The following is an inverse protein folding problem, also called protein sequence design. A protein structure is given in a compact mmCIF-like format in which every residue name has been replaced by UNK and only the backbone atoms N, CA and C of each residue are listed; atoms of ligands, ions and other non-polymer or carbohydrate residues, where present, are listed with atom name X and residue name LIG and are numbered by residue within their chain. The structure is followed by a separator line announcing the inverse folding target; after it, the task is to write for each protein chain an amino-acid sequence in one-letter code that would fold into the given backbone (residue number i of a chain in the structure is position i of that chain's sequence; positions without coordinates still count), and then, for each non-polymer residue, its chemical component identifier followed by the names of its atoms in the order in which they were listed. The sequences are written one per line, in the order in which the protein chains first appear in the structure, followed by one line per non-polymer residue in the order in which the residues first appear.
data_IF_133708311690
#
_entry.id   IF_133708311690
#
_cell.length_a   1.000
_cell.length_b   1.000
_cell.length_c   1.000
_cell.angle_alpha   90.00
_cell.angle_beta   90.00
_cell.angle_gamma   90.00
#
_symmetry.space_group_name_H-M   'P 1'
#
loop_
_entity.id
_entity.type
_entity.pdbx_description
1 polymer ?
#
# COMPACT_ATOMS: atom_id res chain seq x y z
N UNK A 1 -6.05 16.49 15.87
CA UNK A 1 -4.65 15.94 15.78
C UNK A 1 -5.31 14.47 14.15
N UNK A 2 -4.39 14.69 13.59
CA UNK A 2 -5.12 13.88 12.56
C UNK A 2 -4.19 12.34 12.43
N UNK A 3 -5.58 11.09 12.62
CA UNK A 3 -5.44 10.09 13.16
C UNK A 3 -4.35 9.37 11.97
N UNK A 4 -3.02 8.74 12.38
CA UNK A 4 -2.26 8.40 10.99
C UNK A 4 -2.94 7.08 10.30
N UNK A 5 -2.14 6.92 8.73
CA UNK A 5 -3.23 6.07 7.93
C UNK A 5 -3.23 4.96 8.46
N UNK A 6 -2.18 3.98 9.64
CA UNK A 6 -2.05 2.67 10.04
C UNK A 6 -3.09 2.71 11.09
N UNK A 7 -3.44 3.98 11.74
CA UNK A 7 -4.49 3.72 12.95
C UNK A 7 -5.87 3.58 12.30
N UNK A 8 -5.91 3.64 11.28
CA UNK A 8 -7.15 3.41 10.35
C UNK A 8 -7.74 1.92 9.53
N UNK A 9 -6.46 1.09 9.57
CA UNK A 9 -6.37 -0.21 9.75
C UNK A 9 -6.17 -0.89 10.69
N UNK A 10 -7.80 -1.61 10.90
CA UNK A 10 -8.05 -2.81 12.10
C UNK A 10 -7.04 -3.77 11.31
N UNK A 11 -6.02 -4.06 12.22
CA UNK A 11 -4.61 -4.65 11.94
C UNK A 11 -4.29 -6.05 12.95
N UNK A 12 -4.18 -7.24 12.70
CA UNK A 12 -3.83 -8.09 13.64
C UNK A 12 -1.96 -7.54 13.72
N UNK A 13 -1.34 -7.77 14.94
CA UNK A 13 -0.16 -7.82 15.23
C UNK A 13 0.94 -8.68 14.09
N UNK A 14 0.82 -9.77 13.71
CA UNK A 14 1.20 -10.54 12.72
C UNK A 14 1.17 -9.94 11.64
N UNK A 15 0.51 -9.11 11.01
CA UNK A 15 0.49 -8.90 9.88
C UNK A 15 1.34 -7.23 10.05
N UNK A 16 1.27 -6.53 10.78
CA UNK A 16 2.11 -5.34 11.04
C UNK A 16 3.20 -5.71 11.23
N UNK A 17 3.87 -6.80 11.96
CA UNK A 17 5.15 -7.05 12.18
C UNK A 17 6.15 -7.69 10.62
N UNK A 18 4.86 -8.30 9.84
CA UNK A 18 5.14 -8.19 8.12
C UNK A 18 5.38 -7.39 7.54
N UNK A 19 4.85 -6.44 7.64
CA UNK A 19 4.50 -5.73 7.08
C UNK A 19 6.22 -4.60 7.24
N UNK A 20 6.90 -4.64 8.21
CA UNK A 20 7.87 -3.77 9.16
C UNK A 20 9.07 -4.58 8.60
N UNK A 21 9.22 -5.55 8.78
CA UNK A 21 10.39 -6.54 8.39
C UNK A 21 10.53 -7.28 7.05
N UNK A 22 9.91 -7.75 6.02
CA UNK A 22 9.33 -7.99 4.79
C UNK A 22 10.33 -6.72 3.66
N UNK A 23 11.22 -7.40 2.53
CA UNK A 23 11.39 -6.30 1.86
C UNK A 23 10.53 -5.69 1.29
N UNK A 24 9.98 -5.36 1.10
CA UNK A 24 9.41 -4.67 -0.22
C UNK A 24 9.81 -3.03 -0.83
N UNK A 25 9.45 -3.64 -1.77
CA UNK A 25 10.21 -2.37 -3.40
C UNK A 25 8.78 -1.57 -3.41
N UNK A 26 9.05 -0.33 -3.35
CA UNK A 26 7.34 0.42 -4.04
C UNK A 26 7.74 0.89 -5.13
N UNK A 27 7.01 1.13 -6.10
CA UNK A 27 6.92 2.18 -7.07
C UNK A 27 5.62 2.74 -7.61
N UNK A 28 5.43 4.13 -7.74
CA UNK A 28 4.47 4.85 -8.05
C UNK A 28 3.77 4.85 -9.26
N UNK A 29 2.56 4.61 -9.69
CA UNK A 29 1.58 4.27 -11.13
C UNK A 29 0.94 5.10 -11.32
N UNK A 30 0.74 6.38 -11.49
CA UNK A 30 -0.43 7.07 -12.34
C UNK A 30 -1.69 7.26 -11.12
N UNK A 31 -0.42 7.85 -9.82
CA UNK A 31 -1.49 7.60 -8.46
C UNK A 31 -1.63 6.48 -7.76
N UNK A 32 -1.34 5.04 -8.08
CA UNK A 32 -1.48 4.14 -7.45
C UNK A 32 0.28 3.79 -6.93
N UNK A 33 0.05 2.70 -5.84
CA UNK A 33 1.57 2.27 -5.40
C UNK A 33 1.30 0.86 -5.88
N UNK A 34 2.50 0.39 -6.30
CA UNK A 34 2.87 -0.85 -7.08
C UNK A 34 4.28 -1.32 -6.20
N UNK A 35 3.58 -2.60 -5.19
CA UNK A 35 4.08 -3.06 -3.89
C UNK A 35 4.87 -4.66 -4.95
N UNK A 36 6.15 -4.74 -4.57
CA UNK A 36 7.08 -5.61 -5.04
C UNK A 36 7.34 -6.79 -3.70
N UNK A 37 7.22 -7.62 -3.69
CA UNK A 37 7.77 -8.67 -2.36
C UNK A 37 9.08 -9.39 -2.44
N UNK A 38 10.29 -8.22 -2.22
CA UNK A 38 11.67 -8.76 -2.54
C UNK A 38 11.91 -10.10 -1.63
N UNK A 39 11.05 -10.49 -0.47
CA UNK A 39 11.73 -11.84 0.12
C UNK A 39 11.36 -13.05 -0.48
N UNK A 40 10.71 -13.19 -1.63
CA UNK A 40 10.32 -13.86 -2.23
C UNK A 40 11.39 -14.80 -3.35
N UNK A 41 11.76 -15.50 -3.29
CA UNK A 41 12.35 -16.26 -4.40
C UNK A 41 12.71 -15.74 -5.87
N UNK A 42 11.40 -15.45 -6.66
CA UNK A 42 10.81 -14.61 -7.66
C UNK A 42 9.75 -13.27 -7.18
N UNK A 43 10.38 -12.72 -6.77
CA UNK A 43 10.10 -11.29 -6.68
C UNK A 43 8.96 -10.72 -7.57
N UNK A 44 9.31 -10.99 -9.44
CA UNK A 44 8.39 -10.68 -10.32
C UNK A 44 7.00 -11.05 -10.26
N UNK A 45 6.64 -12.07 -9.84
CA UNK A 45 5.00 -12.98 -9.64
C UNK A 45 4.61 -12.62 -8.22
N UNK A 46 5.72 -11.85 -7.46
CA UNK A 46 4.70 -11.12 -6.05
C UNK A 46 4.68 -9.89 -6.12
N UNK A 47 4.32 -9.24 -7.14
CA UNK A 47 3.99 -7.81 -7.49
C UNK A 47 2.48 -7.46 -7.41
N UNK A 48 1.91 -6.50 -6.58
CA UNK A 48 0.97 -6.29 -6.32
C UNK A 48 0.24 -4.23 -6.83
N UNK A 49 -0.43 -4.22 -6.88
CA UNK A 49 -0.60 -2.36 -6.88
C UNK A 49 -2.16 -2.39 -5.81
N UNK A 50 -1.55 -1.61 -5.10
CA UNK A 50 -2.36 -0.72 -4.53
C UNK A 50 -2.87 0.65 -4.58
N UNK A 51 -4.17 0.36 -4.47
CA UNK A 51 -4.89 1.93 -5.18
C UNK A 51 -5.09 2.77 -3.88
N UNK A 52 -4.85 3.88 -3.51
CA UNK A 52 -4.52 4.78 -2.99
C UNK A 52 -5.70 5.91 -2.90
N UNK A 53 -6.63 6.16 -2.19
CA UNK A 53 -7.71 7.25 -2.29
C UNK A 53 -7.59 8.16 -1.64
N UNK A 54 -7.55 9.49 -1.59
CA UNK A 54 -7.58 10.24 -0.22
C UNK A 54 -6.54 10.14 0.87
N UNK A 55 -5.21 9.48 0.49
CA UNK A 55 -3.97 9.02 1.55
C UNK A 55 -4.57 8.12 1.97
N UNK A 56 -5.25 7.44 1.83
CA UNK A 56 -5.64 5.94 2.23
C UNK A 56 -5.08 4.64 1.22
N UNK A 57 -4.52 3.63 1.58
CA UNK A 57 -4.47 2.69 0.74
C UNK A 57 -6.14 1.70 0.89
N UNK A 58 -7.02 1.60 -0.08
CA UNK A 58 -8.21 1.43 0.14
C UNK A 58 -8.21 0.10 -0.69
N UNK A 59 -7.08 -0.50 -1.48
CA UNK A 59 -7.78 -2.10 -1.64
C UNK A 59 -6.38 -2.63 -2.57
N UNK A 60 -5.81 -3.82 -2.90
CA UNK A 60 -4.75 -4.25 -3.17
C UNK A 60 -5.11 -5.61 -4.21
N UNK A 61 -4.57 -5.35 -5.28
CA UNK A 61 -4.96 -6.68 -6.23
C UNK A 61 -4.37 -7.94 -5.99
N UNK A 62 -3.68 -8.40 -4.38
CA UNK A 62 -3.01 -8.96 -4.00
C UNK A 62 -3.89 -10.34 -3.40
N UNK A 63 -3.92 -11.42 -3.14
CA UNK A 63 -5.33 -12.47 -3.18
C UNK A 63 -5.81 -12.15 -1.59
N UNK A 64 -4.98 -12.04 -0.75
CA UNK A 64 -5.60 -11.44 0.58
C UNK A 64 -5.91 -10.37 0.66
N UNK A 65 -6.37 -9.50 -0.27
CA UNK A 65 -7.46 -8.41 -0.14
C UNK A 65 -8.22 -9.10 -0.47
N UNK A 66 -8.43 -10.48 -1.20
CA UNK A 66 -10.03 -10.58 -1.61
C UNK A 66 -10.76 -11.65 -1.02
N UNK A 67 -9.56 -12.52 -0.12
CA UNK A 67 -10.21 -13.47 0.79
C UNK A 67 -10.08 -13.46 1.77
N UNK A 68 -10.05 -11.88 2.30
CA UNK A 68 -10.00 -11.22 3.98
C UNK A 68 -10.56 -10.20 4.19
N UNK A 69 -11.05 -9.84 4.73
CA UNK A 69 -11.93 -8.65 5.53
C UNK A 69 -10.77 -7.49 6.34
N UNK A 70 -9.53 -8.17 6.33
CA UNK A 70 -8.30 -7.41 7.08
C UNK A 70 -7.39 -6.97 6.25
N UNK A 71 -7.02 -5.54 6.40
CA UNK A 71 -5.97 -4.88 5.16
C UNK A 71 -5.05 -5.73 4.78
N UNK A 72 -4.44 -6.29 3.89
CA UNK A 72 -3.52 -7.22 3.40
C UNK A 72 -2.15 -6.35 3.77
N UNK A 73 -0.91 -7.09 4.13
CA UNK A 73 -0.05 -6.61 4.30
C UNK A 73 0.91 -5.70 3.40
N UNK A 74 0.09 -5.73 2.21
CA UNK A 74 0.67 -4.25 1.14
C UNK A 74 0.73 -3.24 1.53
N UNK A 75 -1.34 -3.32 1.89
CA UNK A 75 -2.10 -1.67 2.42
C UNK A 75 -1.46 -1.69 3.09
N UNK A 76 -1.26 -2.47 4.32
CA UNK A 76 -0.19 -1.98 5.82
C UNK A 76 1.23 -1.33 5.18
N UNK A 77 1.96 -2.42 4.41
CA UNK A 77 3.58 -1.79 3.98
C UNK A 77 3.32 -0.26 4.02
N UNK A 78 2.53 -0.12 2.61
CA UNK A 78 2.00 1.49 2.31
C UNK A 78 1.79 2.20 3.46
N UNK A 79 0.76 2.09 3.90
CA UNK A 79 0.50 2.51 5.17
C UNK A 79 1.40 3.01 6.16
N UNK A 80 2.19 2.59 6.40
CA UNK A 80 3.43 2.67 7.93
C UNK A 80 4.09 3.43 6.82
N UNK A 81 4.48 4.08 5.44
CA UNK A 81 5.73 4.87 4.99
C UNK A 81 4.89 6.28 4.71
N UNK A 82 4.12 7.54 5.36
CA UNK A 82 3.04 8.55 4.97
C UNK A 82 4.49 8.79 3.55
N UNK A 83 5.13 9.20 3.36
CA UNK A 83 6.11 9.74 2.12
C UNK A 83 5.96 9.12 1.12
N UNK A 84 4.99 7.73 1.06
CA UNK A 84 4.70 7.40 -0.10
C UNK A 84 3.14 7.26 -0.71
N UNK A 85 2.64 7.46 0.81
CA UNK A 85 1.41 8.14 0.57
C UNK A 85 0.80 9.59 0.07
N UNK A 86 1.53 10.47 0.63
CA UNK A 86 1.80 11.79 0.41
C UNK A 86 2.02 11.71 -1.20
N UNK A 87 3.29 11.15 -1.83
CA UNK A 87 3.78 11.18 -3.32
C UNK A 87 2.35 10.58 -4.16
N UNK A 88 1.91 9.44 -3.83
CA UNK A 88 0.92 8.66 -4.66
C UNK A 88 0.16 9.84 -4.47
N UNK A 89 -0.31 10.63 -3.56
CA UNK A 89 -1.70 11.47 -3.30
C UNK A 89 -1.82 12.73 -4.23
N UNK A 90 -0.44 13.41 -4.19
CA UNK A 90 -0.22 14.40 -4.93
C UNK A 90 -0.21 13.93 -6.37
N UNK A 91 0.47 12.57 -7.04
CA UNK A 91 0.24 12.41 -8.76
C UNK A 91 -1.12 12.07 -8.75
N UNK A 92 -2.06 11.47 -8.35
CA UNK A 92 -3.32 12.10 -8.28
C UNK A 92 -3.81 12.88 -8.39
N UNK A 93 -3.56 13.91 -7.82
CA UNK A 93 -4.09 15.71 -7.78
C UNK A 93 -3.78 16.06 -9.19
N UNK A 94 -2.31 15.93 -9.49
CA UNK A 94 -1.84 16.22 -10.75
C UNK A 94 -2.17 15.64 -12.05
N UNK A 95 -3.00 14.29 -11.61
CA UNK A 95 -3.19 13.42 -13.52
C UNK A 95 -5.02 13.85 -13.55
N UNK A 96 -5.36 14.15 -12.25
CA UNK A 96 -6.92 15.37 -12.49
C UNK A 96 -7.32 16.49 -12.57
N UNK A 97 -6.07 16.98 -13.08
CA UNK A 97 -6.10 18.52 -13.12
C UNK A 97 -5.25 17.89 -14.87
N UNK A 98 -6.70 17.88 -15.71
CA UNK A 98 -5.86 17.72 -16.96
C UNK A 98 -6.77 18.85 -17.62
N UNK A 99 -5.84 18.98 -18.82
CA UNK A 99 -5.44 20.33 -19.71
C UNK A 99 -7.18 21.29 -20.03
#
# INVERSE_FOLDING_TARGET
MEEPPLARLDLSNRVRKRAQYEAFAFSLQAGDVRVRNESHLDPAKHEYRVSVVDGLPVSCTCPADETSDDPCKHRVAVAIRPRILDIATAMQAVSDCGP
#
